data_IF_314044737822
#
_entry.id   IF_314044737822
#
_cell.length_a   1.000
_cell.length_b   1.000
_cell.length_c   1.000
_cell.angle_alpha   90.00
_cell.angle_beta   90.00
_cell.angle_gamma   90.00
#
_symmetry.space_group_name_H-M   'P 1'
#
loop_
_entity.id
_entity.type
_entity.pdbx_description
1 polymer ?
#
# COMPACT_ATOMS: atom_id res chain seq x y z
N UNK A 1 1.33 12.91 11.07
CA UNK A 1 0.65 11.94 10.02
C UNK A 1 -0.17 11.89 9.89
N UNK A 2 -0.93 11.44 8.65
CA UNK A 2 -2.36 11.19 7.89
C UNK A 2 -1.80 9.77 8.17
N UNK A 3 -2.67 8.62 8.01
CA UNK A 3 -2.82 7.33 7.39
C UNK A 3 -2.35 7.34 5.94
N UNK A 4 -2.96 8.12 5.12
CA UNK A 4 -2.48 8.52 3.82
C UNK A 4 -0.63 8.48 3.93
N UNK A 5 -0.71 9.71 4.30
CA UNK A 5 0.88 9.96 4.35
C UNK A 5 2.02 8.46 4.81
N UNK A 6 1.05 7.96 5.56
CA UNK A 6 2.23 6.70 6.45
C UNK A 6 2.44 5.68 5.17
N UNK A 7 1.15 5.07 4.55
CA UNK A 7 0.80 4.85 3.58
C UNK A 7 1.96 5.17 2.64
N UNK A 8 1.81 5.54 1.91
CA UNK A 8 2.27 6.88 0.50
C UNK A 8 3.91 6.37 0.54
N UNK A 9 4.21 6.95 2.00
CA UNK A 9 5.98 6.52 2.28
C UNK A 9 6.22 5.41 2.51
N UNK A 10 5.89 4.46 2.81
CA UNK A 10 6.13 2.84 2.92
C UNK A 10 5.77 2.15 1.58
N UNK A 11 5.01 2.68 0.86
CA UNK A 11 4.68 2.22 -0.78
C UNK A 11 5.92 2.82 -1.28
N UNK A 12 6.14 3.79 -0.97
CA UNK A 12 7.30 4.85 -1.76
C UNK A 12 8.56 3.89 -1.44
N UNK A 13 8.87 3.35 -0.56
CA UNK A 13 9.76 2.69 -0.15
C UNK A 13 9.98 1.12 -0.45
N UNK A 14 8.93 0.98 -0.50
CA UNK A 14 8.88 -0.84 -1.49
C UNK A 14 9.16 -0.50 -2.73
N UNK A 15 8.38 0.22 -3.38
CA UNK A 15 8.17 0.21 -4.85
C UNK A 15 9.47 1.06 -5.57
N UNK A 16 10.41 1.91 -4.11
CA UNK A 16 11.26 2.82 -4.39
C UNK A 16 11.19 4.11 -5.72
N UNK A 17 10.12 4.52 -5.32
CA UNK A 17 9.82 5.41 -6.52
C UNK A 17 9.12 6.37 -5.50
N UNK A 18 9.00 7.42 -5.84
CA UNK A 18 7.96 9.13 -5.33
C UNK A 18 6.89 8.95 -6.11
N UNK A 19 7.37 8.53 -6.94
CA UNK A 19 5.74 8.60 -8.19
C UNK A 19 4.63 8.34 -7.67
N UNK A 20 4.86 7.37 -6.59
CA UNK A 20 3.36 7.00 -6.53
C UNK A 20 2.62 8.06 -5.18
N UNK A 21 3.94 8.55 -4.38
CA UNK A 21 2.88 9.94 -3.87
C UNK A 21 2.52 11.18 -4.80
N UNK A 22 3.10 11.62 -6.25
CA UNK A 22 2.42 12.19 -6.64
C UNK A 22 1.15 12.01 -8.02
N UNK A 23 1.03 10.59 -8.22
CA UNK A 23 0.41 9.89 -8.61
C UNK A 23 -0.67 9.01 -8.08
N UNK A 24 -1.92 8.66 -7.46
CA UNK A 24 -2.63 8.24 -6.69
C UNK A 24 -3.03 6.91 -7.45
N UNK A 25 -3.17 7.20 -9.15
CA UNK A 25 -4.39 6.35 -10.19
C UNK A 25 -2.78 5.32 -10.45
N UNK A 26 -1.86 5.47 -10.29
CA UNK A 26 -0.56 4.40 -10.98
C UNK A 26 -0.62 3.15 -10.92
N UNK A 27 -0.78 2.57 -11.80
CA UNK A 27 -0.95 1.06 -11.99
C UNK A 27 0.12 0.33 -11.30
N UNK A 28 0.15 0.00 -9.83
CA UNK A 28 1.37 -0.48 -9.42
C UNK A 28 2.10 -1.87 -10.14
N UNK A 29 1.04 -2.59 -10.46
CA UNK A 29 1.31 -4.27 -10.86
C UNK A 29 1.71 -3.85 -12.17
N UNK A 30 1.39 -2.79 -13.58
CA UNK A 30 1.21 -3.11 -14.73
C UNK A 30 2.70 -1.85 -14.71
N UNK A 31 3.34 -1.29 -13.81
CA UNK A 31 4.82 -0.40 -13.89
C UNK A 31 5.71 -1.46 -13.53
N UNK A 32 5.31 -2.80 -12.53
CA UNK A 32 6.28 -3.71 -12.31
C UNK A 32 7.04 -2.97 -10.93
N UNK A 33 6.52 -1.82 -10.40
CA UNK A 33 6.68 -1.28 -9.30
C UNK A 33 6.02 -2.05 -8.16
N UNK A 34 5.12 -3.16 -7.97
CA UNK A 34 4.59 -4.04 -7.21
C UNK A 34 4.71 -5.63 -7.70
N UNK A 35 5.25 -6.44 -7.20
CA UNK A 35 5.50 -8.13 -7.74
C UNK A 35 4.44 -9.21 -6.36
N UNK A 36 4.74 -9.53 -6.18
CA UNK A 36 4.47 -10.79 -5.75
C UNK A 36 5.06 -10.63 -4.19
N UNK A 37 6.20 -10.25 -4.23
CA UNK A 37 7.12 -10.46 -3.16
C UNK A 37 7.06 -8.36 -2.61
N UNK A 38 6.93 -7.51 -3.33
CA UNK A 38 6.74 -6.53 -2.78
C UNK A 38 5.43 -6.51 -2.36
N UNK A 39 4.59 -7.14 -2.74
CA UNK A 39 3.34 -7.35 -1.72
C UNK A 39 3.29 -7.53 -0.59
N UNK A 40 4.57 -8.42 -0.73
CA UNK A 40 4.47 -9.40 0.80
C UNK A 40 5.44 -8.83 1.68
N UNK A 41 6.31 -7.68 1.17
CA UNK A 41 7.07 -6.85 1.64
C UNK A 41 6.15 -5.58 2.23
N UNK A 42 5.35 -4.91 1.21
CA UNK A 42 4.63 -4.22 2.06
C UNK A 42 3.55 -3.95 2.71
N UNK A 43 3.15 -5.41 2.87
CA UNK A 43 1.94 -6.33 4.10
C UNK A 43 2.47 -6.07 5.36
N UNK A 44 3.84 -6.93 5.06
CA UNK A 44 5.20 -6.70 6.85
C UNK A 44 5.52 -5.30 7.04
N UNK A 45 5.42 -4.16 6.09
CA UNK A 45 6.12 -2.89 6.53
C UNK A 45 4.64 -2.20 6.96
N UNK A 46 3.72 -2.37 6.65
CA UNK A 46 2.22 -1.80 7.12
C UNK A 46 1.79 -2.13 8.68
N UNK A 47 2.07 -3.72 8.77
CA UNK A 47 1.68 -4.39 9.64
C UNK A 47 3.21 -3.69 10.82
N UNK A 48 4.30 -3.61 10.71
CA UNK A 48 4.92 -2.95 11.18
C UNK A 48 5.23 -1.64 12.00
N UNK A 49 4.47 -0.30 10.48
CA UNK A 49 3.95 0.98 10.50
C UNK A 49 2.55 1.31 11.52
N UNK A 50 1.93 0.56 11.52
CA UNK A 50 0.24 0.74 11.79
C UNK A 50 0.10 -0.24 13.27
N UNK A 51 1.27 -1.35 13.65
CA UNK A 51 1.11 -1.87 14.27
C UNK A 51 -0.30 -2.86 14.11
N UNK A 52 -0.68 -3.55 13.49
CA UNK A 52 -2.12 -4.23 12.52
C UNK A 52 -1.33 -5.46 12.05
N UNK A 53 -2.25 -6.50 12.53
CA UNK A 53 -1.58 -8.09 11.76
C UNK A 53 -3.15 -8.04 10.51
N UNK A 54 -2.85 -8.74 9.41
CA UNK A 54 -3.26 -8.60 8.37
C UNK A 54 -3.68 -10.45 8.26
N UNK A 55 -4.30 -10.79 9.08
CA UNK A 55 -4.71 -12.22 9.33
C UNK A 55 -5.65 -12.96 8.36
N UNK A 56 -6.45 -12.51 7.90
CA UNK A 56 -7.40 -12.56 6.20
C UNK A 56 -7.89 -11.51 5.62
N UNK A 57 -6.95 -10.79 5.06
CA UNK A 57 -6.90 -9.80 4.03
C UNK A 57 -7.19 -10.68 2.56
N UNK A 58 -7.93 -10.95 2.65
CA UNK A 58 -8.95 -11.23 0.99
C UNK A 58 -8.14 -10.52 -0.11
N UNK A 59 -6.87 -10.30 -0.01
CA UNK A 59 -5.96 -9.54 -1.57
C UNK A 59 -6.28 -9.84 -3.00
N UNK A 60 -7.06 -8.98 -2.93
CA UNK A 60 -7.84 -8.36 -4.50
C UNK A 60 -6.92 -7.68 -4.79
N UNK A 61 -6.17 -8.05 -5.88
CA UNK A 61 -5.14 -7.20 -7.26
C UNK A 61 -5.78 -6.19 -6.96
N UNK A 62 -7.22 -5.98 -7.09
CA UNK A 62 -7.72 -4.63 -7.58
C UNK A 62 -7.60 -3.79 -6.84
N UNK A 63 -8.13 -3.93 -5.45
CA UNK A 63 -7.96 -2.96 -3.92
C UNK A 63 -5.99 -2.24 -3.98
N UNK A 64 -5.36 -2.95 -4.32
CA UNK A 64 -4.07 -2.70 -4.65
C UNK A 64 -3.13 -2.50 -5.70
N UNK A 65 -4.36 -2.17 -6.85
CA UNK A 65 -3.32 -2.20 -8.02
C UNK A 65 -3.12 -0.58 -8.45
N UNK A 66 -3.48 0.37 -6.87
CA UNK A 66 -3.11 2.10 -7.26
C UNK A 66 -2.60 2.24 -6.02
N UNK A 67 -1.93 3.63 -5.37
CA UNK A 67 -1.29 3.45 -4.37
C UNK A 67 -3.22 4.56 -3.44
N UNK A 68 -4.01 5.10 -4.79
CA UNK A 68 -4.78 5.67 -3.98
C UNK A 68 -5.82 4.71 -2.93
N UNK A 69 -5.84 3.29 -4.34
CA UNK A 69 -6.98 2.09 -3.57
C UNK A 69 -6.23 1.55 -2.10
N UNK A 70 -5.11 1.82 -2.12
CA UNK A 70 -4.11 1.64 -0.57
C UNK A 70 -4.51 1.81 0.35
N UNK A 71 -4.50 3.25 -0.28
CA UNK A 71 -4.59 4.11 0.87
C UNK A 71 -5.89 4.22 1.32
N UNK A 72 -7.33 4.08 0.64
CA UNK A 72 -8.52 4.16 0.97
C UNK A 72 -8.56 2.66 1.77
N UNK A 73 -8.21 1.72 1.49
CA UNK A 73 -8.14 0.21 1.93
C UNK A 73 -7.80 0.62 3.81
N UNK A 74 -6.73 1.09 3.70
CA UNK A 74 -5.97 1.25 5.21
C UNK A 74 -6.89 2.15 5.74
N UNK A 75 -7.26 3.17 5.53
CA UNK A 75 -8.01 4.40 6.17
C UNK A 75 -9.54 3.56 6.41
N UNK A 76 -9.76 2.66 5.55
CA UNK A 76 -11.21 1.98 6.01
C UNK A 76 -10.88 1.27 6.97
N UNK A 77 -9.91 0.76 7.23
CA UNK A 77 -9.25 -0.62 7.82
C UNK A 77 -8.92 0.37 10.04
N UNK A 78 -8.10 0.95 9.29
CA UNK A 78 -7.86 1.96 10.81
C UNK A 78 -8.70 3.34 11.30
N UNK A 79 -9.89 3.52 10.59
CA UNK A 79 -11.20 4.29 10.88
C UNK A 79 -12.14 3.52 11.53
N UNK A 80 -11.83 1.85 11.51
CA UNK A 80 -13.14 1.11 12.21
C UNK A 80 -12.37 0.63 13.76
#
# INVERSE_FOLDING_TARGET
>A
MSTAETVLNVLAQVSRTEAVRDHLDLRLYDQHLLDSLATVRLIVAFEEAFAIQFDDVEFEREDWATPGHIVAFMEQRLGK
#
